data_IF_119524025121
#
_entry.id   IF_119524025121
#
_cell.length_a   1.000
_cell.length_b   1.000
_cell.length_c   1.000
_cell.angle_alpha   90.00
_cell.angle_beta   90.00
_cell.angle_gamma   90.00
#
_symmetry.space_group_name_H-M   'P 1'
#
loop_
_entity.id
_entity.type
_entity.pdbx_description
1 polymer ?
#
# COMPACT_ATOMS: atom_id res chain seq x y z
N UNK A 1 11.02 -45.92 -70.69
CA UNK A 1 12.20 -46.11 -70.51
C UNK A 1 12.91 -45.20 -69.44
N UNK A 2 13.44 -46.50 -68.65
CA UNK A 2 15.09 -46.82 -68.62
C UNK A 2 15.44 -45.69 -67.30
N UNK A 3 15.56 -46.12 -66.30
CA UNK A 3 16.99 -46.77 -65.74
C UNK A 3 17.89 -45.92 -65.02
N UNK A 4 18.10 -46.01 -63.92
CA UNK A 4 19.08 -46.61 -63.13
C UNK A 4 19.92 -45.94 -62.22
N UNK A 5 19.75 -46.73 -60.89
CA UNK A 5 21.28 -47.63 -60.79
C UNK A 5 21.95 -46.69 -59.34
N UNK A 6 21.92 -46.85 -58.57
CA UNK A 6 22.73 -47.84 -57.64
C UNK A 6 23.82 -47.06 -57.13
N UNK A 7 23.49 -46.92 -55.72
CA UNK A 7 24.36 -47.80 -54.92
C UNK A 7 26.01 -47.71 -54.39
N UNK A 8 26.20 -46.93 -53.29
CA UNK A 8 27.38 -47.44 -52.77
C UNK A 8 27.62 -47.03 -51.44
N UNK A 9 27.09 -47.85 -50.49
CA UNK A 9 27.80 -47.99 -49.08
C UNK A 9 29.48 -48.25 -49.14
N UNK A 10 29.61 -47.49 -47.80
CA UNK A 10 30.85 -48.36 -47.29
C UNK A 10 31.58 -47.09 -46.48
N UNK A 11 31.88 -46.63 -45.42
CA UNK A 11 31.94 -47.96 -44.41
C UNK A 11 33.56 -47.43 -43.84
N UNK A 12 33.05 -47.28 -42.45
CA UNK A 12 34.08 -46.88 -41.56
C UNK A 12 35.53 -46.24 -41.27
N UNK A 13 35.67 -45.39 -40.59
CA UNK A 13 36.53 -45.81 -39.28
C UNK A 13 36.34 -44.62 -37.83
N UNK A 14 36.21 -45.28 -37.15
CA UNK A 14 36.52 -45.06 -35.75
C UNK A 14 38.05 -44.52 -35.17
N UNK A 15 38.08 -43.51 -34.88
CA UNK A 15 38.76 -43.04 -33.49
C UNK A 15 38.23 -42.31 -32.58
N UNK A 16 38.16 -42.56 -31.91
CA UNK A 16 37.91 -42.46 -30.23
C UNK A 16 39.01 -40.74 -29.86
N UNK A 17 38.27 -40.26 -28.67
CA UNK A 17 39.11 -39.38 -28.04
C UNK A 17 38.67 -37.94 -28.78
N UNK A 18 38.22 -36.58 -27.65
CA UNK A 18 38.67 -36.17 -26.49
C UNK A 18 37.66 -35.80 -26.18
N UNK A 19 37.06 -36.01 -24.74
CA UNK A 19 36.51 -35.51 -23.89
C UNK A 19 36.89 -33.83 -23.40
N UNK A 20 35.98 -32.65 -23.98
CA UNK A 20 36.16 -31.31 -23.40
C UNK A 20 34.86 -31.12 -22.63
N UNK A 21 34.81 -31.27 -21.58
CA UNK A 21 33.56 -30.90 -20.58
C UNK A 21 33.92 -29.34 -20.58
N UNK A 22 32.62 -28.89 -21.26
CA UNK A 22 32.71 -27.18 -20.78
C UNK A 22 31.13 -27.45 -20.16
N UNK A 23 31.35 -27.40 -18.62
CA UNK A 23 30.53 -27.17 -18.14
C UNK A 23 29.61 -25.50 -18.46
N UNK A 24 29.07 -25.21 -19.07
CA UNK A 24 28.23 -24.26 -18.56
C UNK A 24 27.23 -24.25 -18.12
N UNK A 25 27.78 -23.94 -16.42
CA UNK A 25 27.02 -23.59 -15.46
C UNK A 25 26.12 -22.14 -16.05
N UNK A 26 24.57 -23.12 -16.32
CA UNK A 26 23.45 -22.00 -16.37
C UNK A 26 23.32 -21.45 -15.35
N UNK A 27 23.79 -20.51 -15.03
CA UNK A 27 23.60 -19.53 -13.53
C UNK A 27 22.02 -19.56 -13.57
N UNK A 28 21.63 -19.67 -12.83
CA UNK A 28 19.88 -19.81 -12.30
C UNK A 28 19.52 -18.37 -12.35
N UNK A 29 18.54 -17.21 -13.44
CA UNK A 29 18.70 -16.64 -14.13
C UNK A 29 17.95 -15.55 -12.44
N UNK A 30 18.59 -14.97 -12.23
CA UNK A 30 18.44 -13.98 -11.01
C UNK A 30 16.71 -13.13 -11.80
N UNK A 31 15.86 -14.03 -11.41
CA UNK A 31 14.92 -13.21 -11.52
C UNK A 31 14.95 -11.23 -10.83
N UNK A 32 15.19 -10.83 -11.74
CA UNK A 32 14.91 -9.52 -11.46
C UNK A 32 13.73 -8.77 -10.58
N UNK A 33 13.57 -9.04 -8.74
CA UNK A 33 12.54 -8.57 -8.20
C UNK A 33 12.23 -7.48 -8.79
N UNK A 34 11.19 -6.64 -9.92
CA UNK A 34 11.06 -5.66 -10.09
C UNK A 34 11.16 -4.61 -9.06
N UNK A 35 11.84 -3.51 -9.12
CA UNK A 35 12.08 -2.49 -8.40
C UNK A 35 10.75 -1.84 -8.19
N UNK A 36 10.11 -2.07 -6.87
CA UNK A 36 8.92 -1.56 -6.71
C UNK A 36 9.49 0.11 -6.36
N UNK A 37 8.88 0.76 -6.66
CA UNK A 37 9.01 1.50 -7.17
C UNK A 37 8.23 2.70 -5.56
N UNK A 38 9.28 3.16 -4.99
CA UNK A 38 9.01 3.54 -3.25
C UNK A 38 8.23 4.36 -3.36
N UNK A 39 6.80 4.04 -2.80
CA UNK A 39 5.73 5.38 -2.52
C UNK A 39 5.90 5.80 -1.12
N UNK A 40 6.02 6.66 -1.45
CA UNK A 40 6.27 8.31 -0.02
C UNK A 40 4.43 8.39 -0.26
N UNK A 41 3.60 8.25 0.89
CA UNK A 41 2.86 8.50 1.33
C UNK A 41 2.82 9.81 2.51
N UNK A 42 1.95 10.64 2.75
CA UNK A 42 2.31 12.22 3.49
C UNK A 42 1.35 11.64 4.73
N UNK A 43 1.22 12.52 5.99
CA UNK A 43 0.19 12.16 6.86
C UNK A 43 -1.07 12.76 6.69
N UNK A 44 -1.84 12.54 6.32
CA UNK A 44 -3.36 12.94 6.48
C UNK A 44 -4.47 14.06 7.27
N UNK A 45 -3.66 13.46 8.91
CA UNK A 45 -3.87 14.41 9.27
C UNK A 45 -2.83 14.82 10.37
N UNK A 46 -2.98 15.82 10.26
CA UNK A 46 -1.60 16.47 12.01
C UNK A 46 -2.06 15.73 12.81
N UNK A 47 -1.18 15.28 13.99
CA UNK A 47 -1.09 15.00 15.02
C UNK A 47 0.13 14.34 15.72
N UNK A 48 -0.40 13.35 16.64
CA UNK A 48 0.77 12.29 17.03
C UNK A 48 0.57 11.00 16.40
N UNK A 49 2.01 10.70 15.61
CA UNK A 49 2.00 9.33 15.06
C UNK A 49 2.34 8.29 16.21
N UNK A 50 1.71 6.88 16.28
CA UNK A 50 1.00 5.58 16.71
C UNK A 50 1.20 4.81 16.06
N UNK A 51 1.95 3.57 16.81
CA UNK A 51 2.29 2.31 15.64
C UNK A 51 0.54 1.70 16.23
N UNK A 52 0.41 1.01 15.33
CA UNK A 52 -0.79 0.51 15.17
C UNK A 52 -1.06 -0.79 15.81
N UNK A 53 0.00 -1.45 16.64
CA UNK A 53 0.12 -2.22 17.71
C UNK A 53 -0.58 -1.15 19.03
N UNK A 54 -0.74 0.08 19.18
CA UNK A 54 -1.38 0.77 20.38
C UNK A 54 -2.25 1.38 20.15
N UNK A 55 -3.09 1.00 18.81
CA UNK A 55 -4.51 0.88 18.56
C UNK A 55 -5.69 -0.16 19.39
N UNK A 56 -6.10 0.53 20.15
CA UNK A 56 -6.99 -0.43 21.00
C UNK A 56 -8.51 -1.10 20.29
N UNK A 57 -8.25 -1.47 19.22
CA UNK A 57 -8.90 -2.24 18.48
C UNK A 57 -7.82 -3.64 17.33
N UNK A 58 -8.45 -4.94 17.69
CA UNK A 58 -7.64 -5.91 17.54
C UNK A 58 -7.67 -5.89 15.57
N UNK A 59 -8.78 -5.72 14.96
CA UNK A 59 -8.76 -5.51 13.66
C UNK A 59 -7.61 -4.76 12.87
N UNK A 60 -7.00 -3.76 13.52
CA UNK A 60 -5.86 -2.84 13.07
C UNK A 60 -5.11 -3.02 13.67
N UNK A 61 -4.99 -3.57 15.37
CA UNK A 61 -3.62 -3.41 15.94
C UNK A 61 -2.97 -5.14 15.17
N UNK A 62 -3.42 -6.38 14.87
CA UNK A 62 -3.31 -7.50 14.86
C UNK A 62 -3.19 -7.23 12.79
N UNK A 63 -3.21 -6.40 12.69
CA UNK A 63 -3.00 -6.00 11.04
C UNK A 63 -3.42 -6.63 10.14
N UNK A 64 -5.06 -7.45 10.64
CA UNK A 64 -5.68 -7.74 9.59
C UNK A 64 -6.24 -6.97 8.63
N UNK A 65 -6.41 -5.67 8.46
CA UNK A 65 -6.78 -5.17 7.38
C UNK A 65 -5.36 -4.26 6.70
N UNK A 66 -4.23 -4.41 6.92
CA UNK A 66 -2.51 -4.75 6.44
C UNK A 66 -2.02 -3.99 7.71
N UNK A 67 -0.80 -3.28 6.18
CA UNK A 67 0.40 -2.61 7.76
C UNK A 67 -0.15 -1.22 7.76
N UNK A 68 0.78 -0.14 8.14
CA UNK A 68 0.81 0.95 8.04
C UNK A 68 0.91 1.82 9.91
N UNK A 69 -0.05 2.53 10.19
CA UNK A 69 0.61 3.46 11.50
C UNK A 69 -0.92 4.42 11.49
N UNK A 70 -0.86 4.36 13.21
CA UNK A 70 -1.90 5.26 13.39
C UNK A 70 -1.69 6.74 13.68
N UNK A 71 -2.52 7.83 13.67
CA UNK A 71 -2.22 9.55 14.14
C UNK A 71 -3.30 9.49 15.01
N UNK A 72 -2.89 10.09 16.22
CA UNK A 72 -3.88 10.89 17.31
C UNK A 72 -3.65 12.07 16.89
N UNK A 73 -5.24 12.89 16.37
CA UNK A 73 -5.57 14.16 15.34
C UNK A 73 -5.08 14.84 16.50
N UNK A 74 -4.80 16.43 15.75
CA UNK A 74 -4.48 17.79 16.83
C UNK A 74 -5.50 18.44 16.22
N UNK A 75 -6.11 18.46 14.96
CA UNK A 75 -6.91 18.78 14.13
C UNK A 75 -7.75 17.89 13.58
N UNK A 76 -9.15 18.43 13.08
CA UNK A 76 -10.40 17.73 12.29
C UNK A 76 -10.50 18.00 11.11
N UNK A 77 -9.30 17.64 10.54
CA UNK A 77 -9.39 17.68 8.97
C UNK A 77 -8.50 16.49 8.65
N UNK A 78 -8.93 15.84 7.42
CA UNK A 78 -8.48 14.54 6.72
C UNK A 78 -8.12 14.97 5.02
N UNK A 79 -6.66 15.35 4.86
CA UNK A 79 -6.23 15.83 3.48
C UNK A 79 -5.79 13.95 3.17
N UNK A 80 -5.69 14.53 1.47
CA UNK A 80 -5.20 13.47 0.63
C UNK A 80 -3.65 13.56 0.83
N UNK A 81 -3.57 11.62 1.30
CA UNK A 81 -1.86 11.62 1.34
C UNK A 81 -0.94 11.37 -0.01
N UNK A 82 -1.63 11.24 -0.92
CA UNK A 82 -0.98 11.77 -2.06
C UNK A 82 -1.91 12.14 -3.04
N UNK A 83 -1.23 12.14 -4.51
CA UNK A 83 -2.07 12.35 -5.63
C UNK A 83 -2.81 10.58 -6.04
N UNK A 84 -4.12 10.99 -6.08
CA UNK A 84 -4.97 9.69 -6.51
C UNK A 84 -6.29 9.46 -6.63
N UNK A 85 -7.14 9.03 -6.26
CA UNK A 85 -8.66 9.21 -6.35
C UNK A 85 -8.88 8.13 -5.09
N UNK A 86 -10.28 8.88 -4.83
CA UNK A 86 -10.71 8.54 -3.80
C UNK A 86 -12.09 7.50 -4.41
N UNK A 87 -11.43 6.06 -3.39
CA UNK A 87 -12.34 5.33 -4.14
C UNK A 87 -13.39 5.04 -3.72
N UNK A 88 -13.52 5.11 -2.30
CA UNK A 88 -15.34 5.16 -1.63
C UNK A 88 -14.98 5.81 -0.67
N UNK A 89 -15.99 6.35 -0.07
CA UNK A 89 -16.33 7.10 1.32
C UNK A 89 -17.62 6.31 2.02
N UNK A 90 -17.07 5.91 3.22
CA UNK A 90 -18.00 5.13 3.80
C UNK A 90 -19.25 6.11 4.34
N UNK A 91 -20.75 5.92 4.21
CA UNK A 91 -21.95 6.75 4.58
C UNK A 91 -21.76 7.08 6.08
N UNK A 92 -20.75 6.67 7.00
CA UNK A 92 -20.81 7.34 7.85
C UNK A 92 -19.59 8.55 8.22
N UNK A 93 -18.97 8.53 6.88
CA UNK A 93 -17.90 9.52 6.48
C UNK A 93 -16.55 9.27 7.43
N UNK A 94 -16.27 8.15 8.12
CA UNK A 94 -15.12 7.94 9.32
C UNK A 94 -14.40 7.38 8.42
N UNK A 95 -14.82 6.95 7.42
CA UNK A 95 -14.54 5.62 6.28
C UNK A 95 -13.75 6.04 5.44
N UNK A 96 -12.55 6.44 4.68
CA UNK A 96 -12.05 6.80 3.33
C UNK A 96 -10.86 5.68 2.68
N UNK A 97 -11.98 5.14 1.59
CA UNK A 97 -10.64 4.29 0.64
C UNK A 97 -10.25 5.17 -0.60
N UNK A 98 -8.87 5.45 -0.48
CA UNK A 98 -8.13 5.95 -1.31
C UNK A 98 -6.73 5.09 -1.80
N UNK A 99 -7.47 5.13 -3.20
CA UNK A 99 -5.96 4.75 -4.51
C UNK A 99 -5.10 5.54 -5.03
N UNK A 100 -3.99 5.61 -4.39
CA UNK A 100 -2.96 6.00 -5.23
C UNK A 100 -2.58 6.09 -6.83
N UNK A 101 -1.98 7.26 -7.17
CA UNK A 101 -1.73 6.95 -8.99
C UNK A 101 -0.70 5.57 -9.09
N UNK A 102 -0.18 5.12 -7.95
CA UNK A 102 1.11 4.31 -8.01
C UNK A 102 0.34 2.75 -7.56
N UNK A 103 -1.34 2.74 -7.64
CA UNK A 103 -1.70 1.26 -7.10
C UNK A 103 -1.67 1.06 -5.91
N UNK A 104 -1.25 2.01 -4.55
CA UNK A 104 -1.07 1.65 -3.46
C UNK A 104 -2.95 1.73 -2.72
N UNK A 105 -3.31 0.71 -2.41
CA UNK A 105 -4.64 0.85 -1.53
C UNK A 105 -4.59 1.29 -0.06
N UNK A 106 -5.29 2.30 0.60
CA UNK A 106 -5.34 3.28 1.59
C UNK A 106 -6.72 3.63 2.24
N UNK A 107 -6.52 2.79 3.32
CA UNK A 107 -7.84 3.31 4.24
C UNK A 107 -7.24 4.08 5.10
N UNK A 108 -7.84 5.24 5.47
CA UNK A 108 -7.92 6.41 6.36
C UNK A 108 -9.04 6.26 7.05
N UNK A 109 -9.35 5.60 8.52
CA UNK A 109 -10.30 5.69 9.56
C UNK A 109 -10.19 6.81 10.80
N UNK A 110 -11.36 7.49 10.59
CA UNK A 110 -11.17 8.39 11.88
C UNK A 110 -11.95 7.70 12.96
N UNK A 111 -11.05 7.91 13.54
CA UNK A 111 -11.64 7.70 15.37
C UNK A 111 -12.22 5.94 15.26
N UNK A 112 -12.23 5.77 16.41
CA UNK A 112 -12.77 3.32 16.58
C UNK A 112 -14.31 4.24 16.87
N UNK A 113 -14.97 3.11 16.50
CA UNK A 113 -16.29 3.15 16.59
C UNK A 113 -17.41 4.13 16.00
N UNK A 114 -16.91 5.15 15.37
CA UNK A 114 -17.58 6.05 14.68
C UNK A 114 -17.96 6.11 13.91
N UNK A 115 -18.22 4.67 13.65
CA UNK A 115 -19.59 4.78 12.37
C UNK A 115 -20.85 4.46 12.99
N UNK A 116 -20.62 4.29 14.49
CA UNK A 116 -22.09 4.50 15.26
C UNK A 116 -22.79 5.61 15.37
N UNK A 117 -21.69 6.95 14.69
CA UNK A 117 -22.57 8.36 14.32
C UNK A 117 -23.30 8.48 13.63
N UNK A 118 -23.19 7.80 12.69
CA UNK A 118 -23.82 7.69 11.52
C UNK A 118 -23.54 9.25 10.66
N UNK A 119 -22.32 9.33 10.30
CA UNK A 119 -21.72 10.38 9.58
C UNK A 119 -22.25 12.27 10.72
N UNK A 120 -22.66 12.21 11.42
CA UNK A 120 -22.78 13.36 12.46
C UNK A 120 -21.56 13.74 13.21
N UNK A 121 -21.39 14.94 12.78
CA UNK A 121 -19.95 15.47 13.16
C UNK A 121 -18.64 15.61 11.56
N UNK A 122 -19.10 15.20 10.69
CA UNK A 122 -18.50 14.55 10.01
C UNK A 122 -18.83 15.29 8.60
N UNK A 123 -18.23 16.04 7.86
CA UNK A 123 -18.35 16.52 6.39
C UNK A 123 -17.33 16.15 5.78
N UNK A 124 -17.89 15.93 4.52
CA UNK A 124 -17.07 15.42 3.19
C UNK A 124 -17.38 16.25 2.08
N UNK A 125 -15.97 16.95 1.54
CA UNK A 125 -15.51 17.74 0.49
C UNK A 125 -15.35 17.13 -0.72
N UNK A 126 -15.21 16.14 -0.80
CA UNK A 126 -15.42 14.92 -1.88
C UNK A 126 -15.94 13.63 -2.08
N UNK A 127 -16.29 13.44 -3.36
CA UNK A 127 -17.26 12.36 -3.44
C UNK A 127 -16.43 10.99 -3.81
N UNK A 128 -16.87 9.15 -4.05
CA UNK A 128 -16.47 8.49 -4.62
C UNK A 128 -15.91 9.00 -5.63
N UNK A 129 -15.12 8.50 -6.16
CA UNK A 129 -14.40 8.32 -7.93
C UNK A 129 -14.12 9.89 -8.03
N UNK A 130 -13.69 10.70 -6.95
CA UNK A 130 -12.98 11.90 -7.02
C UNK A 130 -11.47 11.75 -7.35
N UNK A 131 -10.97 12.34 -8.43
CA UNK A 131 -9.54 12.73 -8.88
C UNK A 131 -8.73 13.55 -7.81
N UNK A 132 -8.12 13.35 -6.78
CA UNK A 132 -7.55 14.36 -6.30
C UNK A 132 -6.25 14.61 -6.00
N UNK A 133 -5.24 15.45 -5.98
CA UNK A 133 -4.45 15.97 -5.49
C UNK A 133 -3.82 15.68 -4.07
N UNK A 134 -2.18 15.83 -3.82
CA UNK A 134 -1.70 15.41 -2.59
C UNK A 134 -1.91 16.96 -1.38
N UNK A 135 -2.51 16.55 -0.45
CA UNK A 135 -3.15 17.88 0.22
C UNK A 135 -4.39 18.26 0.29
N UNK A 136 -5.30 18.17 -0.76
CA UNK A 136 -6.52 18.08 -0.92
C UNK A 136 -7.08 17.63 0.10
N UNK A 137 -8.17 18.55 0.79
CA UNK A 137 -9.16 18.68 1.84
C UNK A 137 -10.40 17.29 1.74
N UNK A 138 -9.94 16.37 2.54
CA UNK A 138 -11.25 14.70 2.52
C UNK A 138 -12.70 15.28 2.93
N UNK A 139 -11.81 14.94 4.58
CA UNK A 139 -13.07 15.17 5.17
C UNK A 139 -13.12 16.47 6.53
N UNK A 140 -13.66 16.94 6.84
CA UNK A 140 -13.82 17.61 8.55
C UNK A 140 -14.51 16.69 9.52
N UNK A 141 -14.13 16.99 10.22
CA UNK A 141 -14.44 16.10 11.49
C UNK A 141 -14.36 17.06 12.73
N UNK A 142 -15.36 17.21 13.81
CA UNK A 142 -15.59 17.67 14.58
C UNK A 142 -15.35 17.06 15.92
N UNK A 143 -13.69 17.31 16.42
CA UNK A 143 -13.15 16.34 17.27
C UNK A 143 -13.79 15.95 18.76
N UNK A 144 -14.34 17.85 19.07
CA UNK A 144 -14.60 17.57 20.82
C UNK A 144 -15.99 17.47 20.56
N UNK A 145 -16.81 17.42 19.88
CA UNK A 145 -18.23 16.73 19.57
C UNK A 145 -17.82 15.09 19.74
N UNK A 146 -17.01 14.55 18.88
CA UNK A 146 -16.66 13.04 18.88
C UNK A 146 -16.45 12.80 20.42
N UNK A 147 -15.45 13.41 20.71
CA UNK A 147 -14.98 13.03 22.13
C UNK A 147 -15.79 12.81 23.18
N UNK A 148 -16.90 13.98 23.36
CA UNK A 148 -18.14 14.00 24.54
C UNK A 148 -18.98 12.87 24.17
N UNK A 149 -18.94 12.07 22.70
CA UNK A 149 -19.36 10.89 22.41
C UNK A 149 -19.12 10.11 23.37
N UNK A 150 -17.94 9.94 23.63
CA UNK A 150 -17.17 9.07 24.02
C UNK A 150 -15.87 8.19 23.12
N UNK A 151 -16.06 8.55 21.86
CA UNK A 151 -15.61 8.24 21.11
C UNK A 151 -13.55 8.30 21.03
N UNK A 152 -13.17 7.13 20.57
CA UNK A 152 -11.61 7.68 20.60
C UNK A 152 -10.89 8.32 19.39
N UNK A 153 -10.21 9.24 19.05
CA UNK A 153 -10.31 9.98 17.67
C UNK A 153 -9.09 9.22 17.18
N UNK A 154 -8.05 8.13 17.61
CA UNK A 154 -7.52 7.85 17.45
C UNK A 154 -7.80 6.98 15.66
N UNK A 155 -6.76 7.73 14.50
CA UNK A 155 -6.97 7.80 13.15
C UNK A 155 -6.00 6.74 12.17
N UNK A 156 -5.81 5.23 12.50
CA UNK A 156 -4.95 4.62 11.88
C UNK A 156 -5.24 4.86 10.50
N UNK A 157 -4.42 4.46 9.89
CA UNK A 157 -3.89 4.50 8.19
C UNK A 157 -3.47 3.44 7.87
N UNK A 158 -3.88 2.70 6.91
CA UNK A 158 -3.47 0.75 6.33
C UNK A 158 -3.51 1.39 5.24
N UNK A 159 -1.97 0.36 4.64
CA UNK A 159 -2.26 -0.21 3.27
C UNK A 159 -2.85 -1.60 3.19
N UNK A 160 -4.19 -1.47 2.62
CA UNK A 160 -4.87 -2.68 2.34
C UNK A 160 -4.27 -3.53 1.58
N UNK A 161 -3.92 -2.97 0.43
CA UNK A 161 -3.13 -4.25 -0.35
C UNK A 161 -1.60 -4.41 -0.12
N UNK A 162 -1.36 -4.07 0.92
CA UNK A 162 0.21 -4.51 1.20
C UNK A 162 0.86 -6.26 0.98
N UNK A 163 -0.40 -7.20 0.93
CA UNK A 163 0.28 -7.93 0.06
C UNK A 163 1.25 -8.13 -1.51
N UNK A 164 0.98 -6.83 -1.67
CA UNK A 164 1.92 -6.69 -3.48
C UNK A 164 2.91 -5.51 -3.43
N UNK A 165 2.98 -5.59 -2.36
CA UNK A 165 4.05 -4.80 -1.50
C UNK A 165 5.50 -5.89 -0.85
N UNK A 166 6.39 -5.32 0.08
CA UNK A 166 7.57 -5.70 0.54
C UNK A 166 6.71 -5.57 2.32
N UNK A 167 6.79 -4.12 2.07
CA UNK A 167 6.54 -3.81 3.63
C UNK A 167 5.37 -2.20 3.45
N UNK A 168 4.72 -1.91 4.36
CA UNK A 168 4.68 -0.37 4.70
C UNK A 168 5.74 0.07 6.05
N UNK A 169 6.20 0.79 5.66
CA UNK A 169 7.65 1.64 6.73
C UNK A 169 7.19 3.14 7.73
N UNK A 170 6.71 3.11 8.56
CA UNK A 170 6.40 5.01 9.14
C UNK A 170 7.60 5.37 8.84
N UNK A 171 7.75 6.59 8.39
CA UNK A 171 8.94 7.20 8.50
C UNK A 171 9.30 8.11 9.44
N UNK A 172 7.91 8.43 10.69
CA UNK A 172 8.39 9.17 11.75
C UNK A 172 8.42 8.19 13.02
N UNK A 173 8.82 8.61 14.05
CA UNK A 173 8.99 8.15 15.31
C UNK A 173 7.61 8.05 15.98
N UNK A 174 7.75 6.81 16.37
CA UNK A 174 6.13 6.83 17.97
C UNK A 174 6.33 7.87 18.44
N UNK A 175 5.28 8.41 18.69
CA UNK A 175 4.66 9.85 19.38
C UNK A 175 5.78 11.12 18.84
N UNK A 176 6.38 10.95 17.92
CA UNK A 176 6.32 12.29 16.91
C UNK A 176 5.19 12.79 16.23
N UNK A 177 5.28 14.19 16.43
CA UNK A 177 4.56 15.39 16.30
C UNK A 177 4.92 15.23 14.84
N UNK A 178 3.18 15.39 13.82
CA UNK A 178 3.53 15.23 11.97
C UNK A 178 2.30 16.56 12.15
N UNK A 179 2.82 17.22 10.97
CA UNK A 179 1.60 18.06 10.60
C UNK A 179 0.95 17.16 8.89
N UNK A 180 -0.59 17.40 8.81
CA UNK A 180 -0.75 17.35 7.14
C UNK A 180 0.26 17.65 6.38
N UNK A 181 0.53 16.26 5.37
CA UNK A 181 1.54 16.59 4.42
C UNK A 181 2.79 16.36 4.87
N UNK A 182 3.60 16.35 5.71
CA UNK A 182 4.40 16.06 5.97
C UNK A 182 4.65 14.33 5.84
N UNK A 183 6.01 13.28 5.57
CA UNK A 183 6.20 12.20 4.98
C UNK A 183 5.99 11.64 6.00
N UNK A 184 4.90 10.68 5.99
CA UNK A 184 4.50 9.74 6.64
C UNK A 184 5.09 8.16 6.96
N UNK A 185 4.34 7.68 5.51
CA UNK A 185 4.72 6.06 5.67
C UNK A 185 5.51 6.08 3.36
N UNK A 186 6.26 5.05 3.92
CA UNK A 186 6.87 4.49 2.77
C UNK A 186 6.66 2.87 2.46
N UNK A 187 6.03 2.83 1.49
CA UNK A 187 5.53 1.60 0.73
C UNK A 187 6.70 1.33 0.22
N UNK A 188 7.65 -0.38 0.29
CA UNK A 188 8.72 -0.96 -0.90
C UNK A 188 8.15 -2.07 -1.10
#
# INVERSE_FOLDING_TARGET
>A
CLVGSEMCIRDRAETEDEVQNTDTEKQPAQQSVPLVDKIELCAPVAGTVKALSDVPDKTFADKVLGDGAAIVPSEGKVYAPADGTVANIMDSKHGIMFVTESGAEILIHIGLDTVNLNGKYFKSHVSDGDKVKKGKLLVEFDMDAIKKEGYDLITPVVVTNISDYIKAVCMEKEDAAVNAGDKFLTIV
#
